data_IF_918266991985
#
_entry.id   IF_918266991985
#
_cell.length_a   1.000
_cell.length_b   1.000
_cell.length_c   1.000
_cell.angle_alpha   90.00
_cell.angle_beta   90.00
_cell.angle_gamma   90.00
#
_symmetry.space_group_name_H-M   'P 1'
#
loop_
_entity.id
_entity.type
_entity.pdbx_description
1 polymer ?
#
# COMPACT_ATOMS: atom_id res chain seq x y z
N UNK A 1 1.39 -10.71 14.07
CA UNK A 1 0.04 -9.52 14.17
C UNK A 1 0.64 -8.97 12.43
N UNK A 2 -0.54 -8.63 11.87
CA UNK A 2 -0.87 -8.26 10.63
C UNK A 2 -0.52 -6.39 10.84
N UNK A 3 0.26 -5.67 10.71
CA UNK A 3 0.77 -4.78 10.08
C UNK A 3 0.15 -4.23 9.15
N UNK A 4 -0.55 -2.74 9.28
CA UNK A 4 -1.69 -1.84 8.58
C UNK A 4 -1.35 -0.65 8.75
N UNK A 5 -1.18 0.11 7.45
CA UNK A 5 -0.98 1.38 7.22
C UNK A 5 -1.72 1.94 6.38
N UNK A 6 -2.54 3.39 6.62
CA UNK A 6 -3.29 3.94 5.98
C UNK A 6 -2.31 4.98 5.26
N UNK A 7 -2.33 4.54 3.79
CA UNK A 7 -1.79 5.84 2.94
C UNK A 7 -2.69 5.93 1.98
N UNK A 8 -1.81 7.17 1.58
CA UNK A 8 -2.14 7.92 -0.06
C UNK A 8 -1.52 8.21 -0.90
N UNK A 9 -2.04 7.93 -2.51
CA UNK A 9 -1.60 7.75 -3.46
C UNK A 9 -1.83 8.83 -4.19
N UNK A 10 -1.19 10.23 -3.97
CA UNK A 10 -2.39 11.23 -4.84
C UNK A 10 -1.59 11.10 -5.82
N UNK A 11 -0.70 10.98 -6.92
CA UNK A 11 -0.07 11.15 -8.34
C UNK A 11 -0.14 9.44 -9.07
N UNK A 12 -0.05 9.67 -10.41
CA UNK A 12 0.91 8.44 -10.76
C UNK A 12 1.86 7.69 -10.82
N UNK A 13 2.63 8.94 -10.38
CA UNK A 13 3.88 8.31 -9.84
C UNK A 13 4.26 7.97 -8.63
N UNK A 14 3.50 8.17 -7.49
CA UNK A 14 2.88 7.90 -6.42
C UNK A 14 2.82 6.01 -6.12
N UNK A 15 1.81 5.65 -7.04
CA UNK A 15 1.62 4.53 -7.66
C UNK A 15 2.46 4.28 -8.05
N UNK A 16 3.12 4.47 -9.20
CA UNK A 16 4.65 3.38 -9.39
C UNK A 16 5.54 3.10 -8.56
N UNK A 17 5.93 4.20 -7.46
CA UNK A 17 6.56 4.45 -6.34
C UNK A 17 6.41 3.42 -5.71
N UNK A 18 5.13 2.87 -5.31
CA UNK A 18 4.60 1.93 -4.03
C UNK A 18 4.57 0.70 -5.10
N UNK A 19 4.33 0.84 -5.82
CA UNK A 19 4.96 -0.99 -6.92
C UNK A 19 6.19 -1.26 -6.60
N UNK A 20 6.94 -0.62 -7.11
CA UNK A 20 8.24 -0.52 -6.93
C UNK A 20 8.93 -0.90 -5.46
N UNK A 21 8.35 -0.44 -4.77
CA UNK A 21 8.86 -0.57 -3.09
C UNK A 21 8.62 -2.20 -2.94
N UNK A 22 7.22 -2.51 -3.20
CA UNK A 22 6.58 -3.48 -3.14
C UNK A 22 7.01 -4.55 -3.56
N UNK A 23 7.95 -4.71 -4.82
CA UNK A 23 9.08 -5.53 -5.06
C UNK A 23 9.45 -5.69 -5.29
N UNK A 24 10.36 -5.06 -4.20
CA UNK A 24 11.35 -5.27 -3.36
C UNK A 24 11.20 -5.62 -2.20
N UNK A 25 10.42 -6.38 -1.49
CA UNK A 25 9.95 -6.89 -0.80
C UNK A 25 9.79 -8.22 -0.58
N UNK A 26 10.14 -9.11 -0.05
CA UNK A 26 10.09 -10.92 -0.22
C UNK A 26 8.45 -10.92 0.12
N UNK A 27 7.68 -10.56 0.52
CA UNK A 27 6.34 -11.19 1.25
C UNK A 27 5.42 -9.73 0.38
N UNK A 28 4.51 -10.17 0.45
CA UNK A 28 3.49 -9.28 -0.37
C UNK A 28 2.70 -7.97 0.58
N UNK A 29 1.37 -7.84 0.17
CA UNK A 29 0.46 -6.87 0.89
C UNK A 29 -0.83 -6.89 -0.02
N UNK A 30 -1.75 -6.65 0.83
CA UNK A 30 -3.07 -6.12 0.17
C UNK A 30 -3.57 -4.59 0.55
N UNK A 31 -4.37 -4.33 -0.18
CA UNK A 31 -4.50 -3.04 -0.78
C UNK A 31 -6.32 -3.17 -0.58
N UNK A 32 -6.61 -2.21 0.53
CA UNK A 32 -8.30 -2.35 0.75
C UNK A 32 -8.79 -1.13 0.11
N UNK A 33 -9.62 -1.51 -0.35
CA UNK A 33 -10.38 0.32 -0.75
C UNK A 33 -12.05 -0.24 -1.13
N UNK A 34 -13.35 0.43 -0.25
CA UNK A 34 -14.57 0.69 -0.26
C UNK A 34 -14.98 -1.15 -0.59
N UNK A 35 -14.48 -1.88 0.06
CA UNK A 35 -14.98 -3.37 -0.16
C UNK A 35 -14.01 -4.06 -0.97
N UNK A 36 -13.51 -3.60 -1.53
CA UNK A 36 -12.36 -4.28 -2.51
C UNK A 36 -11.04 -4.51 -2.48
N UNK A 37 -10.30 -5.64 -2.80
CA UNK A 37 -9.26 -6.09 -1.85
C UNK A 37 -8.20 -6.35 -3.47
N UNK A 38 -6.94 -5.37 -3.56
CA UNK A 38 -5.87 -6.07 -4.68
C UNK A 38 -4.79 -6.27 -3.70
N UNK A 39 -4.19 -7.09 -4.98
CA UNK A 39 -2.86 -7.25 -4.50
C UNK A 39 -1.76 -5.86 -4.66
N UNK A 40 -0.96 -5.64 -3.84
CA UNK A 40 -0.06 -4.23 -3.55
C UNK A 40 0.66 -4.58 -4.95
N UNK A 41 1.26 -5.45 -5.33
CA UNK A 41 2.20 -5.42 -6.61
C UNK A 41 1.25 -5.22 -7.83
N UNK A 42 0.39 -4.96 -7.89
CA UNK A 42 -0.48 -5.12 -9.37
C UNK A 42 -0.88 -3.88 -9.33
N UNK A 43 -0.19 -3.07 -10.18
CA UNK A 43 -0.24 -1.72 -10.47
C UNK A 43 -1.49 -1.66 -10.98
N UNK A 44 -2.31 -2.06 -11.85
CA UNK A 44 -3.54 -1.95 -12.94
C UNK A 44 -4.37 -2.18 -12.04
N UNK A 45 -4.12 -3.10 -10.79
CA UNK A 45 -5.28 -3.24 -10.04
C UNK A 45 -5.73 -2.31 -9.12
N UNK A 46 -4.63 -1.18 -9.01
CA UNK A 46 -4.07 -0.09 -7.67
C UNK A 46 -4.88 1.02 -8.45
N UNK A 47 -4.83 0.81 -9.99
CA UNK A 47 -5.17 2.04 -10.92
C UNK A 47 -6.71 1.93 -10.60
N UNK A 48 -7.33 0.90 -10.76
CA UNK A 48 -8.94 0.68 -10.47
C UNK A 48 -9.75 0.72 -9.03
N UNK A 49 -8.93 1.26 -8.03
CA UNK A 49 -9.30 1.52 -6.74
C UNK A 49 -9.85 3.21 -6.97
N UNK A 50 -10.56 3.74 -6.08
CA UNK A 50 -10.38 5.04 -5.97
C UNK A 50 -9.56 5.67 -4.82
N UNK A 51 -8.40 6.12 -5.75
CA UNK A 51 -7.23 6.74 -5.45
C UNK A 51 -7.43 7.93 -4.90
N UNK A 52 -8.64 8.65 -4.78
CA UNK A 52 -8.96 10.47 -4.06
C UNK A 52 -8.99 10.29 -2.38
N UNK A 53 -9.05 8.86 -1.92
CA UNK A 53 -9.05 8.56 -0.40
C UNK A 53 -8.18 7.37 -0.15
N UNK A 54 -7.78 7.84 1.48
CA UNK A 54 -6.80 6.92 1.83
C UNK A 54 -7.15 5.53 1.52
N UNK A 55 -6.05 4.96 1.32
CA UNK A 55 -6.84 2.87 1.00
C UNK A 55 -5.95 2.60 2.78
N UNK A 56 -6.42 1.18 2.68
CA UNK A 56 -5.64 0.69 4.07
C UNK A 56 -4.75 -0.89 2.94
N UNK A 57 -2.95 -0.89 3.99
CA UNK A 57 -2.60 -1.57 3.37
C UNK A 57 -1.81 -2.52 4.09
N UNK A 58 -2.53 -3.94 4.36
CA UNK A 58 -2.29 -4.49 5.08
C UNK A 58 -1.15 -5.72 4.68
N UNK A 59 0.28 -5.21 5.43
CA UNK A 59 1.03 -6.18 4.66
C UNK A 59 1.17 -7.67 5.23
N UNK A 60 1.78 -8.30 4.86
CA UNK A 60 2.15 -9.95 4.95
C UNK A 60 2.80 -9.79 6.43
N UNK A 61 2.34 -11.02 7.67
CA UNK A 61 3.23 -10.78 8.57
C UNK A 61 4.28 -10.96 8.87
N UNK A 62 4.95 -11.92 8.19
CA UNK A 62 6.53 -12.15 7.42
C UNK A 62 6.88 -10.58 7.66
N UNK A 63 6.37 -9.28 7.20
CA UNK A 63 7.18 -8.49 6.71
C UNK A 63 7.52 -7.58 8.03
N UNK A 64 8.67 -6.82 8.35
CA UNK A 64 8.85 -6.17 9.67
C UNK A 64 8.74 -4.86 9.38
N UNK A 65 8.33 -4.00 10.35
CA UNK A 65 8.65 -2.07 10.38
C UNK A 65 9.47 -1.75 9.84
N UNK A 66 11.03 -2.27 9.48
CA UNK A 66 12.22 -2.21 8.97
C UNK A 66 11.68 -2.20 7.36
N UNK A 67 10.95 -3.07 7.33
CA UNK A 67 10.58 -3.35 5.70
C UNK A 67 9.74 -2.20 5.22
N UNK A 68 8.50 -1.96 6.00
CA UNK A 68 7.30 -0.98 5.72
C UNK A 68 8.07 0.10 6.21
N UNK A 69 9.20 0.73 6.29
CA UNK A 69 9.24 1.83 6.80
C UNK A 69 9.51 2.79 5.70
N UNK A 70 9.73 2.58 3.69
CA UNK A 70 10.04 3.08 3.23
C UNK A 70 8.56 3.73 2.81
N UNK A 71 7.61 3.36 3.46
CA UNK A 71 6.14 3.38 2.82
C UNK A 71 5.74 3.89 3.44
N UNK A 72 5.71 4.61 4.66
CA UNK A 72 6.02 6.26 5.18
C UNK A 72 5.66 7.07 5.04
N UNK A 73 6.06 7.38 4.16
CA UNK A 73 6.29 8.76 3.37
C UNK A 73 4.99 8.75 2.45
N UNK A 74 4.03 7.77 2.35
CA UNK A 74 2.81 8.14 1.98
C UNK A 74 1.59 7.69 2.76
N UNK A 75 2.37 7.62 4.31
CA UNK A 75 1.27 7.53 5.36
C UNK A 75 0.03 8.50 5.65
N UNK A 76 -0.62 8.58 6.02
CA UNK A 76 -1.58 9.90 6.65
C UNK A 76 -2.10 8.79 8.18
N UNK A 77 -2.15 9.90 8.74
CA UNK A 77 -2.59 10.59 10.08
C UNK A 77 -4.29 10.18 10.17
N UNK A 78 -5.14 9.38 10.94
CA UNK A 78 -6.59 10.21 11.41
C UNK A 78 -6.13 10.41 12.67
N UNK A 79 -6.93 11.71 12.78
CA UNK A 79 -6.92 12.17 13.64
C UNK A 79 -8.03 12.43 14.46
#
# INVERSE_FOLDING_TARGET
MTKILMIMLNTIEDVKKFVQEMNNLPYGAKVHSRGYIVHASRIMGLFSLDLSEPVKVEFDEELTWEDIEPFKIWEVHDE
#
